data_IF_863452548862
#
_entry.id   IF_863452548862
#
_cell.length_a   1.000
_cell.length_b   1.000
_cell.length_c   1.000
_cell.angle_alpha   90.00
_cell.angle_beta   90.00
_cell.angle_gamma   90.00
#
_symmetry.space_group_name_H-M   'P 1'
#
loop_
_entity.id
_entity.type
_entity.pdbx_description
1 polymer ?
#
# COMPACT_ATOMS: atom_id res chain seq x y z
N UNK A 1 -27.02 20.47 46.03
CA UNK A 1 -26.42 20.46 44.60
C UNK A 1 -25.34 19.80 44.18
N UNK A 2 -25.34 19.10 43.23
CA UNK A 2 -24.58 17.84 43.21
C UNK A 2 -22.99 18.70 43.03
N UNK A 3 -22.03 18.05 43.04
CA UNK A 3 -20.43 18.98 43.01
C UNK A 3 -20.37 18.77 41.27
N UNK A 4 -19.83 20.01 40.98
CA UNK A 4 -18.87 20.59 40.04
C UNK A 4 -17.94 18.96 39.32
N UNK A 5 -18.21 18.78 38.56
CA UNK A 5 -16.99 17.46 37.87
C UNK A 5 -16.26 18.79 36.92
N UNK A 6 -14.75 19.03 36.92
CA UNK A 6 -14.08 19.11 36.53
C UNK A 6 -14.68 19.01 34.84
N UNK A 7 -13.99 19.99 33.53
CA UNK A 7 -14.28 19.40 32.35
C UNK A 7 -12.74 18.04 32.33
N UNK A 8 -13.26 17.04 31.27
CA UNK A 8 -12.22 16.52 30.47
C UNK A 8 -11.48 17.10 29.95
N UNK A 9 -9.95 16.68 30.21
CA UNK A 9 -8.99 17.54 29.58
C UNK A 9 -8.74 17.14 28.37
N UNK A 10 -8.64 18.18 27.47
CA UNK A 10 -8.72 18.40 26.20
C UNK A 10 -7.91 17.32 25.37
N UNK A 11 -8.16 16.32 24.35
CA UNK A 11 -7.25 15.79 23.58
C UNK A 11 -5.92 16.65 23.56
N UNK A 12 -5.22 16.03 23.18
CA UNK A 12 -3.67 16.42 22.63
C UNK A 12 -3.98 16.87 21.23
N UNK A 13 -3.42 17.00 20.54
CA UNK A 13 -3.37 17.77 18.98
C UNK A 13 -3.20 16.58 18.40
N UNK A 14 -3.96 16.14 17.34
CA UNK A 14 -2.96 15.18 16.45
C UNK A 14 -1.63 15.09 16.36
N UNK A 15 -0.72 14.27 15.92
CA UNK A 15 0.49 13.96 16.07
C UNK A 15 0.89 13.96 14.62
N UNK A 16 1.70 15.90 14.11
CA UNK A 16 2.00 15.69 12.88
C UNK A 16 2.42 14.35 12.29
N UNK A 17 2.13 14.21 11.12
CA UNK A 17 3.15 12.92 10.08
C UNK A 17 4.52 13.17 10.32
N UNK A 18 5.06 12.11 10.22
CA UNK A 18 6.58 12.38 10.04
C UNK A 18 6.70 12.89 8.96
N UNK A 19 7.77 13.47 9.04
CA UNK A 19 7.85 14.52 7.94
C UNK A 19 8.38 13.57 6.74
N UNK A 20 8.30 13.29 5.52
CA UNK A 20 8.49 12.48 4.35
C UNK A 20 9.71 12.95 4.09
N UNK A 21 10.58 12.36 3.78
CA UNK A 21 12.18 12.52 2.99
C UNK A 21 11.47 13.31 1.74
N UNK A 22 11.90 14.62 1.23
CA UNK A 22 11.79 15.14 0.41
C UNK A 22 11.88 14.06 -1.41
N UNK A 23 10.77 14.67 -2.19
CA UNK A 23 10.96 13.54 -3.29
C UNK A 23 11.76 13.74 -4.24
N UNK A 24 12.69 12.34 -5.00
CA UNK A 24 13.85 13.00 -5.56
C UNK A 24 13.21 13.05 -6.70
N UNK A 25 13.46 13.98 -7.58
CA UNK A 25 13.18 14.92 -9.35
C UNK A 25 13.80 13.85 -9.69
N UNK A 26 13.23 13.42 -11.27
CA UNK A 26 14.02 12.92 -12.06
C UNK A 26 14.24 13.79 -13.10
N UNK A 27 15.22 14.01 -13.50
CA UNK A 27 15.82 14.90 -15.06
C UNK A 27 15.67 14.43 -15.78
N UNK A 28 15.10 15.39 -17.08
CA UNK A 28 14.98 14.86 -18.30
C UNK A 28 16.19 14.16 -19.08
N UNK A 29 16.24 12.97 -19.97
CA UNK A 29 16.92 11.76 -20.53
C UNK A 29 16.94 10.66 -19.45
N UNK A 30 17.92 9.98 -19.53
CA UNK A 30 18.39 8.57 -18.61
C UNK A 30 18.26 8.78 -17.66
N UNK A 31 17.53 8.47 -16.63
CA UNK A 31 18.58 8.68 -15.23
C UNK A 31 18.25 6.86 -14.70
N UNK A 32 19.12 6.46 -13.43
CA UNK A 32 19.32 5.08 -13.04
C UNK A 32 18.07 5.16 -11.79
N UNK A 33 17.94 3.97 -11.35
CA UNK A 33 16.52 3.94 -10.56
C UNK A 33 16.94 2.92 -9.85
N UNK A 34 17.00 3.14 -8.42
CA UNK A 34 16.68 1.74 -7.21
C UNK A 34 15.74 1.01 -7.30
N UNK A 35 15.80 -0.23 -7.10
CA UNK A 35 14.39 -0.84 -6.89
C UNK A 35 14.19 -0.96 -5.36
N UNK A 36 13.17 -0.76 -4.94
CA UNK A 36 12.59 -0.77 -3.67
C UNK A 36 13.16 -2.10 -2.68
N UNK A 37 13.70 -1.45 -0.96
CA UNK A 37 14.05 -2.70 -0.17
C UNK A 37 12.44 -2.93 0.14
N UNK A 38 12.73 -4.37 0.89
CA UNK A 38 11.47 -5.14 1.47
C UNK A 38 10.47 -3.90 2.09
N UNK A 39 9.87 -4.10 2.38
CA UNK A 39 8.72 -2.87 2.52
C UNK A 39 8.76 -1.10 2.73
N UNK A 40 9.10 -1.24 1.67
CA UNK A 40 9.00 0.02 0.93
C UNK A 40 8.39 0.17 -0.15
N UNK A 41 7.79 1.09 -0.78
CA UNK A 41 7.06 1.58 -1.66
C UNK A 41 7.87 2.72 -2.69
N UNK A 42 7.90 2.33 -3.98
CA UNK A 42 8.39 3.44 -4.89
C UNK A 42 7.50 3.95 -5.51
N UNK A 43 7.08 5.51 -6.04
CA UNK A 43 5.86 5.78 -7.23
C UNK A 43 6.92 6.55 -7.71
N UNK A 44 6.61 6.44 -9.39
CA UNK A 44 7.16 7.83 -9.61
C UNK A 44 5.51 8.41 -10.35
N UNK A 45 5.46 9.57 -10.11
CA UNK A 45 4.20 10.62 -10.44
C UNK A 45 4.66 11.67 -11.51
N UNK A 46 4.13 12.09 -12.28
CA UNK A 46 4.19 13.60 -12.98
C UNK A 46 3.96 14.49 -12.07
N UNK A 47 4.80 15.67 -12.55
CA UNK A 47 4.43 16.81 -11.50
C UNK A 47 4.09 18.20 -12.25
N UNK A 48 3.92 17.72 -13.71
CA UNK A 48 3.47 18.67 -14.76
C UNK A 48 2.07 19.53 -14.67
N UNK A 49 1.27 19.15 -13.46
CA UNK A 49 0.21 19.52 -13.23
C UNK A 49 0.05 19.92 -11.75
N UNK A 50 0.28 21.32 -11.74
CA UNK A 50 0.41 22.33 -10.08
C UNK A 50 -0.77 21.91 -9.23
N UNK A 51 -1.80 21.93 -9.93
CA UNK A 51 -3.55 21.75 -9.32
C UNK A 51 -3.85 20.61 -8.91
N UNK A 52 -3.33 19.49 -9.44
CA UNK A 52 -4.17 17.84 -8.92
C UNK A 52 -3.04 17.36 -8.35
N UNK A 53 -3.61 16.40 -8.18
CA UNK A 53 -3.25 15.03 -7.29
C UNK A 53 -2.33 14.12 -8.31
N UNK A 54 -0.37 14.13 -8.26
CA UNK A 54 0.07 13.68 -9.29
C UNK A 54 -0.14 12.51 -9.68
N UNK A 55 -0.20 12.24 -11.05
CA UNK A 55 -0.59 10.83 -11.85
C UNK A 55 0.75 10.07 -11.71
N UNK A 56 0.44 8.86 -11.16
CA UNK A 56 1.44 7.91 -11.19
C UNK A 56 1.33 7.04 -12.61
N UNK A 57 3.04 6.86 -12.43
CA UNK A 57 3.31 6.31 -13.66
C UNK A 57 4.25 5.36 -14.28
N UNK A 58 4.46 5.00 -12.44
CA UNK A 58 5.28 3.45 -12.14
C UNK A 58 5.55 3.38 -11.01
N UNK A 59 5.77 1.79 -10.30
CA UNK A 59 6.09 1.73 -9.21
C UNK A 59 6.66 0.50 -8.74
N UNK A 60 7.22 0.53 -7.71
CA UNK A 60 8.57 -0.11 -7.37
C UNK A 60 8.07 -1.03 -5.57
N UNK A 61 7.95 -2.20 -5.81
CA UNK A 61 7.72 -2.74 -4.19
C UNK A 61 8.34 -3.78 -3.70
N UNK A 62 8.69 -3.79 -2.28
CA UNK A 62 9.14 -5.23 -2.10
C UNK A 62 10.31 -6.15 -2.41
N UNK A 63 11.04 -5.35 -3.43
CA UNK A 63 11.96 -5.76 -3.88
C UNK A 63 12.04 -6.14 -5.17
N UNK A 64 10.60 -5.70 -5.60
CA UNK A 64 10.19 -6.41 -7.03
C UNK A 64 10.51 -5.11 -8.25
N UNK A 65 11.49 -5.41 -9.21
CA UNK A 65 11.26 -4.65 -10.77
C UNK A 65 10.45 -3.40 -10.31
N UNK A 66 10.66 -2.56 -11.68
CA UNK A 66 9.63 -1.01 -11.36
C UNK A 66 8.89 -1.82 -12.85
N UNK A 67 7.09 -1.93 -12.34
CA UNK A 67 5.85 -2.14 -13.73
C UNK A 67 5.37 -0.81 -13.70
N UNK A 68 5.20 -0.33 -15.08
CA UNK A 68 4.28 0.95 -15.35
C UNK A 68 2.73 0.98 -14.52
N UNK A 69 2.41 1.96 -14.48
CA UNK A 69 1.31 2.34 -13.88
C UNK A 69 0.46 2.83 -15.18
N UNK A 70 -1.19 2.25 -15.15
CA UNK A 70 -2.12 3.48 -15.52
C UNK A 70 -2.27 4.32 -15.52
N UNK A 71 -2.56 5.97 -16.17
CA UNK A 71 -3.26 5.53 -17.62
C UNK A 71 -1.60 6.07 -18.27
N UNK A 72 -0.41 6.24 -17.81
CA UNK A 72 0.75 6.70 -18.50
C UNK A 72 1.86 6.39 -18.07
N UNK A 73 1.77 4.68 -18.66
CA UNK A 73 2.77 3.78 -17.54
C UNK A 73 4.19 4.52 -18.65
N UNK A 74 4.96 4.22 -17.42
CA UNK A 74 6.42 4.50 -17.72
C UNK A 74 7.06 2.97 -17.97
N UNK A 75 8.22 3.00 -19.40
CA UNK A 75 8.72 1.97 -19.91
C UNK A 75 10.15 2.07 -18.96
N UNK A 76 10.50 1.24 -18.33
CA UNK A 76 11.67 1.31 -16.98
C UNK A 76 12.40 -0.31 -17.75
N UNK A 77 13.58 0.23 -17.81
CA UNK A 77 14.54 -1.32 -18.12
C UNK A 77 14.80 -1.62 -17.20
N UNK A 78 14.99 -2.71 -16.28
CA UNK A 78 15.38 -3.41 -15.46
C UNK A 78 16.18 -4.81 -15.70
N UNK A 79 17.66 -4.83 -15.49
CA UNK A 79 18.67 -5.77 -16.09
C UNK A 79 18.20 -6.73 -14.70
N UNK A 80 18.40 -7.84 -14.83
CA UNK A 80 18.21 -9.23 -14.11
C UNK A 80 19.10 -9.31 -12.69
N UNK A 81 20.59 -8.92 -13.33
CA UNK A 81 21.27 -8.98 -12.24
C UNK A 81 21.61 -7.96 -10.99
N UNK A 82 21.10 -7.07 -11.21
CA UNK A 82 21.57 -5.69 -10.61
C UNK A 82 20.26 -4.76 -10.39
N UNK A 83 19.95 -4.68 -9.30
CA UNK A 83 18.60 -4.16 -8.62
C UNK A 83 18.47 -2.43 -8.90
N UNK A 84 18.94 -2.14 -9.79
CA UNK A 84 19.39 -0.72 -10.96
C UNK A 84 18.53 -0.98 -12.45
N UNK A 85 17.47 -0.31 -11.93
CA UNK A 85 17.06 -0.12 -13.51
C UNK A 85 17.15 1.29 -14.13
N UNK A 86 16.92 1.47 -15.80
CA UNK A 86 16.84 2.47 -16.14
C UNK A 86 15.52 3.09 -16.70
N UNK A 87 15.36 4.52 -16.91
CA UNK A 87 14.26 5.08 -17.50
C UNK A 87 14.95 6.21 -17.94
N UNK A 88 14.31 6.73 -19.27
CA UNK A 88 14.74 7.88 -19.89
C UNK A 88 13.00 8.50 -20.28
N UNK A 89 13.27 9.82 -19.15
CA UNK A 89 12.55 10.76 -18.92
C UNK A 89 12.31 11.68 -20.67
N UNK A 90 11.35 12.15 -20.68
CA UNK A 90 10.88 13.02 -21.80
C UNK A 90 11.49 14.34 -21.87
N UNK A 91 11.75 15.08 -22.32
CA UNK A 91 11.94 16.85 -21.99
C UNK A 91 11.50 17.22 -21.86
N UNK A 92 9.98 17.48 -21.61
CA UNK A 92 8.89 17.83 -21.59
C UNK A 92 8.33 17.61 -19.99
N UNK A 93 8.35 16.65 -19.63
CA UNK A 93 8.43 15.63 -18.26
C UNK A 93 8.80 15.80 -17.34
N UNK A 94 8.38 16.09 -16.20
CA UNK A 94 8.58 16.53 -14.83
C UNK A 94 8.17 15.47 -14.10
N UNK A 95 9.10 14.64 -13.24
CA UNK A 95 8.62 13.79 -12.84
C UNK A 95 9.61 13.58 -11.29
N UNK A 96 9.03 13.14 -10.44
CA UNK A 96 9.21 12.63 -9.08
C UNK A 96 8.74 11.41 -8.19
N UNK A 97 9.76 10.95 -7.68
CA UNK A 97 10.10 9.40 -7.18
C UNK A 97 9.56 10.12 -5.33
N UNK A 98 8.42 9.39 -5.26
CA UNK A 98 7.45 9.25 -3.61
C UNK A 98 8.36 8.10 -2.89
N UNK A 99 8.89 8.03 -1.89
CA UNK A 99 9.18 7.15 -1.05
C UNK A 99 8.29 6.80 0.26
N UNK A 100 7.86 5.91 0.13
CA UNK A 100 6.93 5.16 1.75
C UNK A 100 7.40 3.78 2.12
N UNK A 101 8.46 4.30 3.19
CA UNK A 101 8.68 3.12 4.07
C UNK A 101 7.64 2.42 4.98
N UNK A 102 7.18 0.95 5.22
CA UNK A 102 6.76 0.29 6.22
C UNK A 102 7.00 1.09 7.59
N UNK A 103 6.41 1.17 8.64
CA UNK A 103 7.23 0.79 10.19
C UNK A 103 6.54 -0.30 10.35
N UNK A 104 7.28 -0.70 11.68
CA UNK A 104 6.45 -1.74 12.43
C UNK A 104 5.26 -1.83 13.21
N UNK A 105 4.49 -0.28 13.65
CA UNK A 105 3.50 -0.22 13.88
C UNK A 105 2.30 -0.49 12.66
N UNK A 106 3.37 -0.23 11.40
CA UNK A 106 1.96 -0.74 10.23
C UNK A 106 1.63 -1.72 9.78
N UNK A 107 3.13 -2.94 10.23
CA UNK A 107 2.44 -4.33 9.95
C UNK A 107 1.98 -4.89 11.02
N UNK A 108 1.62 -4.57 12.47
CA UNK A 108 1.26 -5.22 13.27
C UNK A 108 0.36 -6.11 12.83
N UNK A 109 -0.20 -7.76 13.23
CA UNK A 109 -0.57 -8.28 13.15
C UNK A 109 -2.45 -7.74 12.68
N UNK A 110 -2.82 -6.92 13.55
CA UNK A 110 -4.14 -6.38 13.58
C UNK A 110 -4.73 -5.46 12.53
N UNK A 111 -3.77 -4.42 12.27
CA UNK A 111 -3.12 -4.02 10.61
C UNK A 111 -3.82 -4.22 9.84
N UNK A 112 -2.61 -5.56 9.59
CA UNK A 112 -2.95 -6.50 8.31
C UNK A 112 -3.75 -6.99 8.00
N UNK A 113 -4.29 -7.51 9.10
CA UNK A 113 -6.17 -8.53 9.23
C UNK A 113 -6.94 -7.01 8.46
N UNK A 114 -6.77 -6.17 9.04
CA UNK A 114 -7.95 -5.43 9.02
C UNK A 114 -7.89 -4.93 7.37
N UNK A 115 -6.60 -4.30 7.00
CA UNK A 115 -6.15 -3.96 5.86
C UNK A 115 -6.60 -5.35 4.24
N UNK A 116 -6.51 -6.68 4.92
CA UNK A 116 -6.79 -7.41 4.07
C UNK A 116 -8.25 -7.57 3.90
N UNK A 117 -8.69 -7.77 4.99
CA UNK A 117 -10.91 -7.44 5.41
C UNK A 117 -11.49 -6.51 4.43
N UNK A 118 -10.84 -5.33 4.42
CA UNK A 118 -11.34 -4.36 3.52
C UNK A 118 -10.81 -4.18 2.28
N UNK A 119 -9.76 -4.69 1.73
CA UNK A 119 -8.73 -4.85 0.49
C UNK A 119 -9.77 -6.54 -0.27
N UNK A 120 -10.96 -7.28 0.73
CA UNK A 120 -11.33 -8.43 0.16
C UNK A 120 -12.99 -7.15 -0.13
N UNK A 121 -12.99 -6.72 0.64
CA UNK A 121 -14.63 -5.71 0.17
C UNK A 121 -15.31 -6.44 1.29
N UNK A 122 -15.29 -7.41 2.85
CA UNK A 122 -16.16 -7.65 3.36
C UNK A 122 -15.84 -6.67 5.01
N UNK A 123 -15.22 -5.84 5.30
CA UNK A 123 -14.69 -4.94 6.30
C UNK A 123 -14.10 -5.58 7.76
N UNK A 124 -13.23 -4.86 8.09
CA UNK A 124 -12.93 -5.19 9.52
C UNK A 124 -13.92 -4.74 10.33
N UNK A 125 -14.43 -5.88 11.28
CA UNK A 125 -14.88 -6.23 12.57
C UNK A 125 -14.01 -6.33 13.65
N UNK A 126 -14.31 -6.15 15.01
CA UNK A 126 -13.35 -6.35 15.69
C UNK A 126 -13.00 -8.30 16.02
N UNK A 127 -14.05 -9.38 15.38
CA UNK A 127 -14.03 -10.40 15.78
C UNK A 127 -13.44 -10.72 14.94
N UNK A 128 -13.81 -10.16 13.24
CA UNK A 128 -12.61 -10.85 12.27
C UNK A 128 -11.58 -10.68 12.22
N UNK A 129 -10.96 -9.62 12.76
CA UNK A 129 -9.72 -8.83 13.50
C UNK A 129 -9.39 -10.16 14.51
N UNK A 130 -9.50 -9.85 15.38
CA UNK A 130 -9.31 -11.49 16.09
C UNK A 130 -9.20 -12.76 15.85
N UNK A 131 -10.24 -13.34 14.86
CA UNK A 131 -10.18 -14.73 14.11
C UNK A 131 -8.62 -14.38 13.65
N UNK A 132 -8.34 -13.34 12.53
CA UNK A 132 -7.59 -13.69 11.91
C UNK A 132 -6.45 -13.21 12.22
N UNK A 133 -6.09 -12.53 13.89
CA UNK A 133 -5.14 -12.59 14.46
C UNK A 133 -4.59 -13.57 15.16
N UNK A 134 -5.31 -14.65 15.48
CA UNK A 134 -5.00 -15.62 16.41
C UNK A 134 -4.25 -16.03 16.55
N UNK A 135 -3.46 -16.27 17.40
CA UNK A 135 -1.97 -17.21 17.20
C UNK A 135 -2.22 -18.84 16.44
N UNK A 136 -1.37 -18.62 15.91
CA UNK A 136 -1.33 -20.12 15.11
C UNK A 136 0.56 -20.38 14.53
N UNK A 137 0.99 -20.99 14.38
CA UNK A 137 2.16 -21.62 13.74
C UNK A 137 2.54 -21.18 12.19
N UNK A 138 1.85 -20.49 11.79
CA UNK A 138 2.23 -19.85 10.70
C UNK A 138 1.38 -18.48 10.37
N UNK A 139 1.24 -18.01 11.75
CA UNK A 139 1.03 -16.53 11.74
C UNK A 139 -0.16 -15.97 10.81
N UNK A 140 -0.46 -14.29 11.24
CA UNK A 140 -1.69 -13.88 10.31
C UNK A 140 -1.66 -14.37 8.66
N UNK A 141 -0.38 -14.57 7.87
CA UNK A 141 -0.40 -14.86 6.68
C UNK A 141 -0.85 -16.08 6.63
N UNK A 142 -1.07 -17.19 6.78
CA UNK A 142 -1.51 -18.69 7.05
C UNK A 142 -3.06 -18.67 7.28
N UNK A 143 -3.27 -17.57 8.14
CA UNK A 143 -4.86 -17.63 8.55
C UNK A 143 -5.39 -16.73 7.29
N UNK A 144 -4.89 -15.57 6.66
CA UNK A 144 -5.42 -14.83 5.95
C UNK A 144 -5.83 -16.09 4.25
N UNK A 145 -4.69 -16.90 4.32
CA UNK A 145 -5.04 -17.62 3.27
C UNK A 145 -6.24 -18.69 3.34
N UNK A 146 -6.15 -19.62 4.85
CA UNK A 146 -7.26 -20.31 5.18
C UNK A 146 -8.58 -19.46 5.19
N UNK A 147 -8.43 -18.24 5.43
CA UNK A 147 -9.92 -17.36 5.22
C UNK A 147 -10.33 -17.18 3.56
N UNK A 148 -9.48 -17.17 3.11
CA UNK A 148 -9.72 -17.22 1.17
C UNK A 148 -10.12 -18.25 0.92
N UNK A 149 -9.42 -19.69 1.51
CA UNK A 149 -9.62 -20.74 0.90
C UNK A 149 -11.52 -21.26 1.49
N UNK A 150 -12.01 -20.77 2.59
CA UNK A 150 -13.17 -20.65 3.71
C UNK A 150 -14.12 -19.87 3.07
N UNK A 151 -13.71 -18.68 2.06
CA UNK A 151 -14.94 -17.71 1.14
C UNK A 151 -14.70 -18.12 0.28
N UNK A 152 -13.86 -19.20 -0.35
CA UNK A 152 -13.96 -19.45 -1.96
C UNK A 152 -14.55 -20.73 -2.23
N UNK A 153 -14.84 -21.74 -1.11
CA UNK A 153 -15.11 -22.90 -1.02
C UNK A 153 -16.22 -23.07 -0.90
N UNK A 154 -16.50 -22.92 0.68
CA UNK A 154 -16.98 -23.66 1.98
C UNK A 154 -18.26 -22.57 2.07
N UNK A 155 -18.13 -21.20 2.02
CA UNK A 155 -18.79 -20.45 2.25
C UNK A 155 -20.21 -20.26 1.23
N UNK A 156 -21.32 -20.50 1.86
CA UNK A 156 -22.64 -20.48 0.50
C UNK A 156 -22.71 -19.30 -0.26
N UNK A 157 -22.85 -18.97 -1.73
CA UNK A 157 -22.80 -17.98 -2.13
C UNK A 157 -23.86 -16.95 -2.22
N UNK A 158 -23.01 -16.01 -1.59
CA UNK A 158 -24.35 -14.65 -1.66
C UNK A 158 -24.05 -13.89 -2.83
N UNK A 159 -24.97 -12.84 -3.43
CA UNK A 159 -24.23 -11.71 -4.35
C UNK A 159 -23.17 -11.31 -4.24
N UNK A 160 -22.79 -10.98 -3.18
CA UNK A 160 -21.58 -10.06 -2.32
C UNK A 160 -20.31 -11.19 -2.92
N UNK A 161 -20.56 -12.42 -2.33
CA UNK A 161 -19.43 -13.09 -2.05
C UNK A 161 -19.07 -13.93 -3.63
N UNK A 162 -20.15 -13.96 -4.39
CA UNK A 162 -20.23 -14.34 -5.78
C UNK A 162 -19.20 -13.48 -6.79
N UNK A 163 -19.63 -11.78 -6.38
CA UNK A 163 -18.74 -10.92 -6.97
C UNK A 163 -17.24 -10.63 -6.65
N UNK A 164 -17.14 -10.97 -5.29
CA UNK A 164 -15.85 -10.90 -4.90
C UNK A 164 -14.73 -12.33 -5.64
N UNK A 165 -15.64 -13.70 -5.32
CA UNK A 165 -14.69 -14.96 -6.31
C UNK A 165 -14.63 -14.93 -7.90
N UNK A 166 -15.54 -13.77 -8.43
CA UNK A 166 -15.02 -13.46 -9.82
C UNK A 166 -13.85 -12.37 -10.14
N UNK A 167 -13.44 -12.02 -9.19
CA UNK A 167 -12.39 -11.29 -9.33
C UNK A 167 -11.23 -11.28 -8.37
N UNK A 168 -10.98 -12.44 -7.43
CA UNK A 168 -9.82 -13.08 -6.58
C UNK A 168 -9.89 -14.00 -7.22
N UNK A 169 -10.55 -15.04 -8.34
CA UNK A 169 -9.75 -15.84 -9.43
C UNK A 169 -9.43 -15.17 -10.61
N UNK A 170 -7.68 -14.77 -11.03
CA UNK A 170 -7.64 -14.38 -12.53
C UNK A 170 -8.12 -15.44 -13.80
#
# INVERSE_FOLDING_TARGET
PPPFLPPPPSSPPPRSPPSAPPPWMLSAGENELKVSAPGELLIISETSASDSWPLPAARSYDGRPWEGLMPLPLQIDCTASTSSCTIVVPPDGSYRVDVFTSSPADTRPDKLAARFLMQATFGPTPESVRQLTAATAEGVAGKIEAWVEQQMEHEPPTLHREYWRKRASP
#
